data_IF_251579524699
#
_entry.id   IF_251579524699
#
_cell.length_a   1.000
_cell.length_b   1.000
_cell.length_c   1.000
_cell.angle_alpha   90.00
_cell.angle_beta   90.00
_cell.angle_gamma   90.00
#
_symmetry.space_group_name_H-M   'P 1'
#
loop_
_entity.id
_entity.type
_entity.pdbx_description
1 polymer ?
#
# COMPACT_ATOMS: atom_id res chain seq x y z
N UNK A 1 -24.38 33.24 -64.55
CA UNK A 1 -24.43 32.12 -64.67
C UNK A 1 -23.01 31.44 -64.09
N UNK A 2 -22.72 32.17 -62.28
CA UNK A 2 -21.13 32.13 -61.59
C UNK A 2 -21.43 30.86 -61.07
N UNK A 3 -21.12 29.63 -61.35
CA UNK A 3 -20.41 27.96 -59.88
C UNK A 3 -19.13 28.48 -59.27
N UNK A 4 -19.83 28.84 -58.18
CA UNK A 4 -19.39 28.80 -56.87
C UNK A 4 -19.02 27.29 -57.18
N UNK A 5 -17.59 26.96 -56.60
CA UNK A 5 -16.72 25.67 -56.10
C UNK A 5 -16.64 26.09 -54.98
N UNK A 6 -17.67 24.81 -54.02
CA UNK A 6 -17.21 24.31 -53.06
C UNK A 6 -15.78 23.88 -52.80
N UNK A 7 -15.22 24.32 -52.32
CA UNK A 7 -14.30 23.84 -51.54
C UNK A 7 -14.36 22.74 -50.32
N UNK A 8 -13.82 21.33 -50.67
CA UNK A 8 -14.07 19.91 -49.78
C UNK A 8 -13.66 20.53 -48.27
N UNK A 9 -14.39 20.73 -47.60
CA UNK A 9 -13.93 20.51 -45.98
C UNK A 9 -13.11 19.60 -45.56
N UNK A 10 -12.23 19.61 -44.81
CA UNK A 10 -11.27 19.01 -44.29
C UNK A 10 -12.18 17.97 -43.24
N UNK A 11 -11.84 16.86 -43.71
CA UNK A 11 -12.38 15.68 -42.25
C UNK A 11 -11.81 15.94 -41.50
N UNK A 12 -11.72 16.39 -40.59
CA UNK A 12 -11.46 16.27 -39.11
C UNK A 12 -11.40 15.10 -37.86
N UNK A 13 -12.31 13.93 -38.69
CA UNK A 13 -12.22 12.52 -38.22
C UNK A 13 -11.48 11.50 -38.24
N UNK A 14 -10.70 11.79 -38.92
CA UNK A 14 -10.11 10.10 -39.57
C UNK A 14 -8.57 10.24 -38.63
N UNK A 15 -7.64 10.63 -37.60
CA UNK A 15 -7.05 10.85 -36.97
C UNK A 15 -6.91 11.01 -35.71
N UNK A 16 -7.46 10.66 -34.99
CA UNK A 16 -7.42 10.24 -33.41
C UNK A 16 -7.35 8.80 -32.68
N UNK A 17 -7.81 8.00 -33.50
CA UNK A 17 -8.03 6.67 -32.75
C UNK A 17 -6.34 5.93 -32.53
N UNK A 18 -5.32 6.08 -33.01
CA UNK A 18 -4.06 5.26 -33.25
C UNK A 18 -3.17 5.77 -32.47
N UNK A 19 -3.38 6.95 -31.88
CA UNK A 19 -2.13 7.16 -30.69
C UNK A 19 -2.13 6.79 -29.21
N UNK A 20 -3.74 6.53 -28.69
CA UNK A 20 -3.71 6.40 -27.68
C UNK A 20 -3.77 4.73 -27.51
N UNK A 21 -4.22 3.81 -28.40
CA UNK A 21 -3.23 2.73 -28.10
C UNK A 21 -2.00 2.34 -28.63
N UNK A 22 -0.99 3.42 -28.69
CA UNK A 22 0.40 2.97 -28.42
C UNK A 22 1.12 3.52 -26.99
N UNK A 23 0.60 3.98 -26.14
CA UNK A 23 0.74 4.68 -25.04
C UNK A 23 0.34 3.18 -23.84
N UNK A 24 -0.08 1.99 -24.47
CA UNK A 24 -0.50 0.62 -23.52
C UNK A 24 1.02 -0.30 -24.02
N UNK A 25 1.84 -0.23 -24.82
CA UNK A 25 2.85 -0.60 -25.32
C UNK A 25 3.74 -1.06 -23.71
N UNK A 26 3.71 -2.70 -23.91
CA UNK A 26 5.64 -2.70 -23.52
C UNK A 26 6.23 -2.64 -22.08
N UNK A 27 5.74 -2.01 -21.02
CA UNK A 27 6.29 -1.87 -19.95
C UNK A 27 6.25 -3.34 -18.83
N UNK A 28 7.74 -3.95 -19.58
CA UNK A 28 7.67 -5.52 -18.65
C UNK A 28 7.73 -5.53 -17.44
N UNK A 29 8.44 -3.91 -16.98
CA UNK A 29 8.27 -4.17 -15.53
C UNK A 29 7.39 -3.80 -14.52
N UNK A 30 6.32 -3.07 -15.32
CA UNK A 30 5.00 -2.73 -14.61
C UNK A 30 4.21 -4.10 -14.03
N UNK A 31 4.18 -4.97 -14.89
CA UNK A 31 3.63 -6.36 -14.81
C UNK A 31 3.45 -7.15 -13.31
N UNK A 32 5.53 -6.82 -13.21
CA UNK A 32 5.97 -7.83 -12.22
C UNK A 32 5.93 -6.59 -10.77
N UNK A 33 6.02 -5.15 -11.35
CA UNK A 33 6.13 -4.27 -10.19
C UNK A 33 4.81 -4.75 -9.47
N UNK A 34 3.76 -4.67 -10.73
CA UNK A 34 2.12 -4.89 -9.71
C UNK A 34 2.33 -6.00 -9.03
N UNK A 35 2.50 -7.25 -9.43
CA UNK A 35 2.65 -8.87 -8.83
C UNK A 35 3.19 -8.59 -7.41
N UNK A 36 4.21 -7.69 -7.36
CA UNK A 36 5.15 -7.80 -6.33
C UNK A 36 4.70 -6.85 -5.04
N UNK A 37 4.00 -5.49 -5.49
CA UNK A 37 3.24 -5.38 -4.94
C UNK A 37 1.61 -5.77 -4.35
N UNK A 38 0.72 -6.33 -5.58
CA UNK A 38 -0.42 -7.38 -4.84
C UNK A 38 -0.10 -8.70 -3.75
N UNK A 39 1.22 -9.21 -4.16
CA UNK A 39 1.38 -10.26 -3.32
C UNK A 39 1.91 -9.66 -2.06
N UNK A 40 2.46 -8.21 -1.92
CA UNK A 40 2.76 -7.73 -0.61
C UNK A 40 1.61 -7.31 0.32
N UNK A 41 0.45 -6.62 -0.46
CA UNK A 41 -0.57 -6.51 0.05
C UNK A 41 -1.55 -7.54 0.38
N UNK A 42 -1.19 -8.67 -0.26
CA UNK A 42 -2.18 -10.15 0.00
C UNK A 42 -1.17 -10.57 1.33
N UNK A 43 -0.12 -10.61 1.41
CA UNK A 43 0.68 -11.25 2.76
C UNK A 43 0.26 -10.10 3.81
N UNK A 44 0.16 -9.21 3.88
CA UNK A 44 -0.19 -8.56 4.96
C UNK A 44 -1.39 -8.07 5.26
N UNK A 45 -2.53 -8.29 4.19
CA UNK A 45 -3.91 -9.02 4.55
C UNK A 45 -4.19 -10.48 5.49
N UNK A 46 -3.22 -11.51 4.86
CA UNK A 46 -3.74 -12.99 5.43
C UNK A 46 -2.70 -12.62 6.84
N UNK A 47 -1.86 -11.85 6.90
CA UNK A 47 -1.13 -11.72 8.39
C UNK A 47 -1.75 -10.97 9.29
N UNK A 48 -2.81 -9.88 8.99
CA UNK A 48 -3.72 -9.43 9.92
C UNK A 48 -5.05 -9.88 9.81
N UNK A 49 -5.29 -10.58 8.95
CA UNK A 49 -6.60 -12.30 9.34
C UNK A 49 -6.33 -12.82 10.58
N UNK A 50 -4.78 -13.63 10.59
CA UNK A 50 -4.61 -14.33 11.47
C UNK A 50 -4.48 -13.94 12.90
N UNK A 51 -4.64 -12.20 13.07
CA UNK A 51 -4.19 -11.86 14.21
C UNK A 51 -5.59 -12.16 15.03
N UNK A 52 -6.86 -12.24 14.48
CA UNK A 52 -8.02 -12.09 15.33
C UNK A 52 -7.71 -13.16 16.34
N UNK A 53 -8.01 -14.65 15.54
CA UNK A 53 -7.86 -16.10 16.19
C UNK A 53 -6.46 -16.31 16.89
N UNK A 54 -5.40 -15.58 16.59
CA UNK A 54 -4.14 -15.83 17.78
C UNK A 54 -4.63 -15.29 19.27
N UNK A 55 -4.93 -14.61 18.73
CA UNK A 55 -5.29 -13.19 20.10
C UNK A 55 -5.54 -14.34 21.55
N UNK A 56 -6.10 -15.22 21.29
CA UNK A 56 -6.49 -16.19 22.61
C UNK A 56 -5.47 -17.18 22.79
N UNK A 57 -4.70 -17.52 21.80
CA UNK A 57 -3.11 -18.13 22.25
C UNK A 57 -2.11 -17.07 22.84
N UNK A 58 -1.73 -16.05 22.69
CA UNK A 58 -1.46 -15.02 22.97
C UNK A 58 -1.67 -14.22 23.95
N UNK A 59 -3.10 -14.61 24.04
CA UNK A 59 -3.54 -13.97 26.09
C UNK A 59 -2.89 -15.16 26.92
N UNK A 60 -2.99 -16.36 26.68
CA UNK A 60 -2.95 -17.58 27.48
C UNK A 60 -0.94 -17.96 27.60
N UNK A 61 -0.48 -17.84 26.31
CA UNK A 61 1.49 -17.90 26.26
C UNK A 61 1.94 -16.47 27.40
N UNK A 62 0.92 -15.43 27.12
CA UNK A 62 1.59 -14.12 27.93
C UNK A 62 1.20 -13.98 29.03
N UNK A 63 0.17 -14.79 29.37
CA UNK A 63 -0.32 -14.92 31.13
C UNK A 63 -0.84 -13.58 31.55
N UNK A 64 -2.13 -13.11 30.15
CA UNK A 64 -2.15 -11.52 30.20
C UNK A 64 -3.98 -11.70 30.03
N UNK A 65 -4.26 -10.51 30.16
CA UNK A 65 -5.85 -10.06 30.24
C UNK A 65 -6.07 -10.20 28.83
N UNK A 66 -7.61 -10.21 28.80
CA UNK A 66 -8.29 -10.35 27.33
C UNK A 66 -8.63 -8.78 26.76
N UNK A 67 -8.77 -7.66 27.68
CA UNK A 67 -8.64 -6.53 27.17
C UNK A 67 -7.22 -6.00 27.18
N UNK A 68 -6.07 -6.24 27.80
CA UNK A 68 -5.17 -6.05 27.54
C UNK A 68 -4.30 -7.05 25.94
N UNK A 69 -4.37 -7.95 25.63
CA UNK A 69 -4.22 -8.53 24.56
C UNK A 69 -5.00 -8.08 23.27
N UNK A 70 -6.38 -7.19 23.30
CA UNK A 70 -6.56 -6.47 22.61
C UNK A 70 -6.00 -5.23 22.02
N UNK A 71 -5.38 -4.80 22.66
CA UNK A 71 -4.04 -3.72 22.31
C UNK A 71 -3.22 -3.86 21.16
N UNK A 72 -3.05 -5.47 21.16
CA UNK A 72 -2.22 -6.17 19.84
C UNK A 72 -2.40 -5.24 18.50
N UNK A 73 -4.28 -5.41 18.14
CA UNK A 73 -4.72 -5.09 17.37
C UNK A 73 -4.84 -3.65 17.12
N UNK A 74 -5.56 -2.54 18.43
CA UNK A 74 -5.35 -1.63 18.77
C UNK A 74 -4.33 -0.46 18.08
N UNK A 75 -3.31 -0.93 18.79
CA UNK A 75 -2.22 -0.72 18.53
C UNK A 75 -1.70 -0.42 17.18
N UNK A 76 -1.60 -1.27 16.53
CA UNK A 76 -1.69 -1.63 15.10
C UNK A 76 -2.26 -0.92 14.40
N UNK A 77 -3.70 -0.70 14.74
CA UNK A 77 -4.82 0.50 13.73
C UNK A 77 -4.69 1.76 13.75
N UNK A 78 -4.29 2.07 15.57
CA UNK A 78 -3.97 3.71 15.77
C UNK A 78 -3.00 4.06 15.01
N UNK A 79 -1.18 3.22 15.22
CA UNK A 79 -0.55 3.23 14.84
C UNK A 79 -0.86 3.82 12.94
N UNK A 80 -1.63 2.87 12.10
CA UNK A 80 -1.90 2.63 10.78
C UNK A 80 -2.43 4.21 10.70
N UNK A 81 -3.52 4.20 10.87
CA UNK A 81 -4.55 5.87 10.71
C UNK A 81 -3.55 6.62 11.20
N UNK A 82 -2.20 6.87 12.07
CA UNK A 82 -1.51 8.09 12.15
C UNK A 82 -0.64 8.44 10.97
N UNK A 83 0.01 7.16 10.68
CA UNK A 83 1.06 6.82 9.92
C UNK A 83 0.55 7.45 8.69
N UNK A 84 -0.71 6.52 8.15
CA UNK A 84 -0.82 6.99 6.44
C UNK A 84 -0.78 7.79 6.02
N UNK A 85 -1.41 8.91 6.51
CA UNK A 85 -1.79 10.20 6.06
C UNK A 85 0.14 11.23 6.10
N UNK A 86 0.51 10.70 7.20
CA UNK A 86 1.85 11.48 6.93
C UNK A 86 2.88 10.77 6.18
N UNK A 87 2.84 9.50 5.83
CA UNK A 87 3.16 8.71 4.93
C UNK A 87 3.34 9.58 3.18
N UNK A 88 2.09 9.43 3.32
CA UNK A 88 1.38 10.01 2.06
C UNK A 88 2.70 11.17 2.14
N UNK A 89 2.05 12.14 2.76
CA UNK A 89 2.81 13.52 2.63
C UNK A 89 4.14 13.50 2.43
N UNK A 90 4.62 12.77 3.47
CA UNK A 90 6.48 12.27 3.03
C UNK A 90 6.63 11.72 1.80
N UNK A 91 6.09 10.77 1.12
CA UNK A 91 6.09 10.36 -0.06
C UNK A 91 6.04 11.16 -1.03
N UNK A 92 5.21 12.53 -1.39
CA UNK A 92 4.81 13.65 -1.56
C UNK A 92 5.89 14.83 -1.69
N UNK A 93 6.91 14.77 -0.49
CA UNK A 93 8.20 15.69 -0.34
C UNK A 93 9.42 14.93 -0.95
N UNK A 94 9.73 13.82 0.25
CA UNK A 94 11.33 13.23 -0.26
C UNK A 94 11.09 12.05 -1.60
N UNK A 95 9.61 11.43 -2.23
CA UNK A 95 9.91 11.18 -3.15
C UNK A 95 9.03 9.30 -2.48
N UNK A 96 8.38 9.26 -3.39
CA UNK A 96 7.44 7.73 -2.86
C UNK A 96 8.25 6.48 -3.14
N UNK A 97 9.04 6.80 -4.00
CA UNK A 97 9.65 5.36 -3.77
C UNK A 97 10.93 4.88 -2.00
N UNK A 98 11.41 6.21 -1.73
CA UNK A 98 12.39 6.21 -0.73
C UNK A 98 11.30 6.04 0.70
N UNK A 99 9.83 6.30 0.54
CA UNK A 99 8.89 6.41 1.65
C UNK A 99 8.35 5.51 1.75
N UNK A 100 8.22 4.46 0.47
CA UNK A 100 7.69 3.09 0.31
C UNK A 100 8.95 2.24 0.78
N UNK A 101 10.13 2.85 1.09
CA UNK A 101 11.18 1.81 1.35
C UNK A 101 11.27 1.72 2.60
N UNK A 102 10.93 2.80 3.42
CA UNK A 102 11.04 3.18 4.71
C UNK A 102 10.08 2.48 5.23
N UNK A 103 8.82 2.79 4.47
CA UNK A 103 7.58 1.75 5.33
C UNK A 103 7.80 0.11 5.55
N UNK A 104 8.50 -0.51 4.13
CA UNK A 104 8.31 -1.54 4.44
C UNK A 104 9.37 -1.92 5.13
N UNK A 105 10.34 -1.39 5.44
CA UNK A 105 11.62 -1.89 6.65
C UNK A 105 11.11 -1.56 8.30
N UNK A 106 9.96 -0.74 8.36
CA UNK A 106 9.57 -0.41 9.60
C UNK A 106 8.25 -2.09 9.55
N UNK A 107 7.99 -2.09 8.41
CA UNK A 107 6.52 -3.15 8.46
C UNK A 107 7.48 -4.51 8.99
N UNK A 108 8.77 -4.82 8.40
CA UNK A 108 9.99 -5.79 8.21
C UNK A 108 9.92 -5.98 9.64
N UNK A 109 10.30 -4.89 10.38
CA UNK A 109 10.85 -4.79 11.82
C UNK A 109 10.16 -5.14 12.74
N UNK A 110 8.91 -4.59 13.17
CA UNK A 110 7.49 -4.64 13.60
C UNK A 110 7.37 -6.22 13.77
N UNK A 111 7.20 -6.82 12.36
CA UNK A 111 6.96 -8.35 12.73
C UNK A 111 7.66 -8.66 13.19
N UNK A 112 8.96 -8.55 12.71
CA UNK A 112 10.72 -9.69 13.73
C UNK A 112 10.48 -9.18 15.11
N UNK A 113 9.85 -7.77 15.21
CA UNK A 113 9.84 -7.39 17.10
C UNK A 113 8.27 -8.74 17.51
N UNK A 114 7.55 -8.31 17.11
CA UNK A 114 6.19 -9.36 17.15
C UNK A 114 6.43 -10.58 17.24
N UNK A 115 7.55 -11.25 16.12
CA UNK A 115 7.54 -12.55 16.52
C UNK A 115 8.24 -13.13 17.44
N UNK A 116 9.88 -12.56 18.08
CA UNK A 116 10.14 -12.49 19.11
C UNK A 116 10.12 -12.18 20.38
N UNK A 117 8.43 -11.62 20.22
CA UNK A 117 8.16 -11.18 21.60
C UNK A 117 8.13 -11.80 23.21
N UNK A 118 8.31 -11.89 23.93
CA UNK A 118 8.28 -12.14 25.13
C UNK A 118 7.83 -11.65 25.92
N UNK A 119 6.97 -10.60 25.90
CA UNK A 119 6.11 -10.36 26.52
C UNK A 119 4.79 -9.00 25.91
N UNK A 120 3.83 -8.88 26.49
CA UNK A 120 2.52 -7.62 25.68
C UNK A 120 3.50 -6.47 25.35
N UNK A 121 4.00 -6.24 26.29
CA UNK A 121 4.96 -4.72 25.47
C UNK A 121 5.18 -4.53 24.69
N UNK A 122 6.17 -5.65 24.51
CA UNK A 122 6.86 -6.23 23.29
C UNK A 122 5.92 -5.73 21.38
N UNK A 123 5.29 -7.24 22.13
CA UNK A 123 4.57 -7.12 20.97
C UNK A 123 3.72 -5.69 20.38
N UNK A 124 2.86 -5.08 21.22
CA UNK A 124 2.40 -4.11 21.55
C UNK A 124 3.42 -2.42 20.37
N UNK A 125 4.32 -2.80 20.92
CA UNK A 125 5.51 -2.22 20.45
C UNK A 125 5.65 -2.39 18.88
N UNK A 126 5.93 -3.73 18.82
CA UNK A 126 6.26 -4.44 17.43
C UNK A 126 5.23 -3.80 16.50
N UNK A 127 3.64 -3.79 16.95
CA UNK A 127 2.34 -3.86 16.58
C UNK A 127 2.23 -1.98 16.17
N UNK A 128 2.76 -1.44 17.06
CA UNK A 128 3.38 0.02 16.13
C UNK A 128 4.15 0.11 15.32
N UNK A 129 5.33 -0.41 15.79
CA UNK A 129 6.20 0.05 14.27
C UNK A 129 5.88 -0.79 12.87
N UNK A 130 4.88 -1.89 13.23
CA UNK A 130 4.08 -2.34 12.04
C UNK A 130 2.80 -1.78 11.43
N UNK A 131 2.75 -0.81 12.11
CA UNK A 131 1.35 0.13 11.34
C UNK A 131 2.04 1.02 11.13
N UNK A 132 3.22 1.46 10.74
CA UNK A 132 3.71 2.62 10.22
C UNK A 132 3.64 2.16 8.71
N UNK A 133 3.63 0.88 8.57
CA UNK A 133 3.38 0.15 7.15
C UNK A 133 2.13 0.62 6.63
N UNK A 134 1.22 0.93 7.40
CA UNK A 134 -0.38 1.28 6.99
C UNK A 134 -0.38 2.57 5.47
N UNK A 135 0.55 2.92 5.45
CA UNK A 135 0.65 4.06 3.91
C UNK A 135 1.35 3.39 3.09
N UNK A 136 1.77 1.97 3.04
CA UNK A 136 2.36 1.42 1.97
C UNK A 136 1.18 1.16 0.59
N UNK A 137 -0.47 1.01 0.94
CA UNK A 137 -1.10 0.58 -0.07
C UNK A 137 -0.89 1.82 -1.04
N UNK A 138 -1.57 3.50 0.34
CA UNK A 138 -2.01 4.45 -0.64
C UNK A 138 -0.93 4.96 -1.78
N UNK A 139 0.59 4.77 -1.03
CA UNK A 139 1.49 5.16 -1.75
C UNK A 139 1.86 4.23 -3.21
N UNK A 140 1.43 2.82 -3.08
CA UNK A 140 1.88 1.73 -4.18
C UNK A 140 0.55 2.62 -5.29
N UNK A 141 -0.42 2.85 -4.46
CA UNK A 141 -1.59 3.41 -5.62
C UNK A 141 -0.88 4.57 -6.19
N UNK A 142 -0.40 5.47 -5.68
CA UNK A 142 0.28 6.25 -6.31
C UNK A 142 1.28 6.65 -7.19
N UNK A 143 2.05 5.36 -7.39
CA UNK A 143 3.34 5.01 -7.57
C UNK A 143 2.67 4.52 -9.19
N UNK A 144 1.41 4.00 -9.22
CA UNK A 144 0.86 2.93 -10.74
C UNK A 144 0.25 4.58 -11.52
N UNK A 145 -0.28 5.04 -10.23
CA UNK A 145 -0.92 6.41 -11.45
C UNK A 145 0.22 7.57 -11.90
N UNK A 146 1.06 7.67 -11.45
CA UNK A 146 2.17 8.43 -12.19
C UNK A 146 2.87 7.53 -12.99
#
# INVERSE_FOLDING_TARGET
>A
MTATAQSPEPREDEDVPRAEHALIGDRPHYNVTFLFLALGGLALAVSQSLVAPALREIQVDLGTSTTAVTWVLTAFLLSASVATPILGRLGDMFGKKRVLVIALTAVAIGTFMSAVASSLGLMVAGRVVQGLGGGVFPLSMSIIRD
#
